data_IF_895580260309
#
_entry.id   IF_895580260309
#
_cell.length_a   1.000
_cell.length_b   1.000
_cell.length_c   1.000
_cell.angle_alpha   90.00
_cell.angle_beta   90.00
_cell.angle_gamma   90.00
#
_symmetry.space_group_name_H-M   'P 1'
#
loop_
_entity.id
_entity.type
_entity.pdbx_description
1 polymer ?
#
# COMPACT_ATOMS: atom_id res chain seq x y z
N UNK A 1 -4.47 38.81 -0.34
CA UNK A 1 -5.93 38.81 -1.01
C UNK A 1 -6.41 40.01 -1.05
N UNK A 2 -5.72 41.02 -1.76
CA UNK A 2 -5.91 42.01 -2.09
C UNK A 2 -6.63 42.61 -3.82
N UNK A 3 -8.06 43.18 -4.07
CA UNK A 3 -8.35 43.25 -4.90
C UNK A 3 -8.62 44.59 -5.27
N UNK A 4 -7.68 45.05 -6.32
CA UNK A 4 -7.45 46.07 -6.85
C UNK A 4 -8.91 46.55 -8.39
N UNK A 5 -10.10 46.59 -8.21
CA UNK A 5 -11.44 46.60 -8.99
C UNK A 5 -11.07 48.35 -10.39
N UNK A 6 -9.98 49.24 -10.37
CA UNK A 6 -9.70 50.14 -11.07
C UNK A 6 -8.95 49.91 -12.11
N UNK A 7 -7.71 49.20 -12.20
CA UNK A 7 -6.87 48.80 -13.45
C UNK A 7 -7.78 49.11 -14.85
N UNK A 8 -8.60 48.82 -14.90
CA UNK A 8 -9.37 48.35 -16.27
C UNK A 8 -10.02 49.65 -16.98
N UNK A 9 -10.49 50.43 -16.16
CA UNK A 9 -10.69 51.57 -15.66
C UNK A 9 -10.14 53.17 -16.76
N UNK A 10 -10.26 53.86 -17.02
CA UNK A 10 -10.17 54.69 -17.61
C UNK A 10 -10.35 56.45 -16.70
N UNK A 11 -9.16 56.51 -16.05
CA UNK A 11 -9.99 57.48 -14.23
C UNK A 11 -8.71 58.08 -14.60
N UNK A 12 -8.10 59.01 -15.46
CA UNK A 12 -6.80 60.00 -15.24
C UNK A 12 -7.48 61.57 -14.78
N UNK A 13 -6.80 61.69 -13.69
CA UNK A 13 -7.50 62.45 -13.13
C UNK A 13 -8.83 63.10 -12.22
N UNK A 14 -8.95 61.70 -12.29
CA UNK A 14 -10.83 61.33 -11.46
C UNK A 14 -10.52 61.20 -9.78
N UNK A 15 -10.87 61.51 -9.41
CA UNK A 15 -10.93 61.06 -7.80
C UNK A 15 -12.50 59.98 -7.78
N UNK A 16 -12.43 58.77 -7.98
CA UNK A 16 -13.27 57.71 -7.51
C UNK A 16 -13.61 57.51 -6.60
N UNK A 17 -14.52 57.15 -5.78
CA UNK A 17 -14.63 56.20 -4.52
C UNK A 17 -15.28 54.89 -5.25
N UNK A 18 -14.76 54.06 -4.26
CA UNK A 18 -15.25 52.08 -4.68
C UNK A 18 -16.27 52.28 -3.19
N UNK A 19 -17.83 51.53 -3.46
CA UNK A 19 -18.38 51.41 -2.73
C UNK A 19 -19.14 49.55 -3.03
N UNK A 20 -19.31 49.14 -1.88
CA UNK A 20 -19.64 47.65 -1.77
C UNK A 20 -21.00 47.55 -1.75
N UNK A 21 -21.34 47.25 -2.77
CA UNK A 21 -23.19 47.13 -2.73
C UNK A 21 -23.90 45.89 -1.87
N UNK A 22 -22.94 44.96 -2.46
CA UNK A 22 -23.01 43.22 -1.92
C UNK A 22 -22.16 42.47 -1.52
N UNK A 23 -22.41 42.04 -0.65
CA UNK A 23 -21.19 41.15 0.51
C UNK A 23 -21.23 39.93 -0.36
N UNK A 24 -19.84 38.93 -0.41
CA UNK A 24 -19.61 37.85 -0.86
C UNK A 24 -20.14 36.85 0.28
N UNK A 25 -20.96 35.78 -0.35
CA UNK A 25 -21.66 34.45 0.25
C UNK A 25 -20.74 33.23 1.18
N UNK A 26 -19.45 33.65 0.73
CA UNK A 26 -18.62 32.57 1.21
C UNK A 26 -17.43 33.25 2.16
N UNK A 27 -17.50 34.74 2.46
CA UNK A 27 -16.48 35.45 2.89
C UNK A 27 -17.09 37.10 3.15
N UNK A 28 -15.52 37.84 3.66
CA UNK A 28 -16.36 39.35 3.64
C UNK A 28 -14.98 40.18 3.24
N UNK A 29 -15.46 41.02 2.30
CA UNK A 29 -14.63 42.09 2.07
C UNK A 29 -14.40 43.72 2.90
N UNK A 30 -13.45 43.58 2.94
CA UNK A 30 -12.86 44.90 4.20
C UNK A 30 -12.70 45.97 2.71
N UNK A 31 -12.37 47.26 3.37
CA UNK A 31 -11.89 47.99 2.07
C UNK A 31 -11.01 49.18 2.79
N UNK A 32 -9.48 49.43 2.11
CA UNK A 32 -8.62 49.98 2.30
C UNK A 32 -8.36 50.86 0.81
N UNK A 33 -8.39 52.03 1.41
CA UNK A 33 -8.63 52.92 0.16
C UNK A 33 -9.39 52.58 -0.82
N UNK A 34 -8.94 52.49 -2.13
CA UNK A 34 -9.94 51.95 -3.43
C UNK A 34 -9.56 50.27 -3.38
N UNK A 35 -8.98 50.02 -2.70
CA UNK A 35 -8.04 48.17 -2.95
C UNK A 35 -9.24 47.62 -1.55
N UNK A 36 -10.39 46.55 -2.08
CA UNK A 36 -10.29 45.78 -1.31
C UNK A 36 -9.86 44.67 -0.66
N UNK A 37 -10.28 44.01 0.72
CA UNK A 37 -9.49 42.76 0.88
C UNK A 37 -10.40 42.04 1.28
N UNK A 38 -10.23 40.74 0.49
CA UNK A 38 -11.27 39.19 0.85
C UNK A 38 -10.83 38.54 1.97
N UNK A 39 -11.29 38.15 2.80
CA UNK A 39 -11.30 37.24 3.91
C UNK A 39 -12.23 36.15 3.46
N UNK A 40 -11.99 34.83 2.83
CA UNK A 40 -13.09 33.73 2.73
C UNK A 40 -13.26 32.73 4.09
N UNK A 41 -14.44 32.95 4.21
CA UNK A 41 -15.23 32.11 5.66
C UNK A 41 -14.00 31.03 5.67
N UNK A 42 -13.38 30.44 7.02
CA UNK A 42 -12.64 29.36 6.96
C UNK A 42 -13.04 27.63 6.37
N UNK A 43 -12.04 27.13 5.66
CA UNK A 43 -12.71 26.01 4.78
C UNK A 43 -13.33 26.32 3.02
N UNK A 44 -13.79 27.66 2.92
CA UNK A 44 -14.76 28.00 2.19
C UNK A 44 -13.15 27.65 0.97
N UNK A 45 -13.79 26.53 -0.32
CA UNK A 45 -12.66 27.07 -2.24
C UNK A 45 -14.08 26.87 -2.88
N UNK A 46 -13.88 27.70 -3.73
CA UNK A 46 -14.26 27.57 -5.29
C UNK A 46 -14.88 29.32 -5.66
N UNK A 47 -15.99 29.37 -6.27
CA UNK A 47 -15.68 31.06 -6.55
C UNK A 47 -17.17 31.40 -6.11
N UNK A 48 -16.60 32.90 -5.09
CA UNK A 48 -17.24 33.45 -4.30
C UNK A 48 -17.82 34.90 -5.41
N UNK A 49 -18.67 35.62 -5.15
CA UNK A 49 -19.41 36.99 -6.00
C UNK A 49 -19.69 37.88 -4.75
N UNK A 50 -18.96 39.23 -5.18
CA UNK A 50 -19.29 40.61 -4.51
C UNK A 50 -19.72 41.56 -5.87
N UNK A 51 -20.10 42.49 -5.07
CA UNK A 51 -20.87 43.31 -6.34
C UNK A 51 -20.52 44.35 -5.67
N UNK A 52 -19.99 45.78 -6.80
CA UNK A 52 -19.26 47.13 -6.52
C UNK A 52 -20.12 48.23 -7.17
N UNK A 53 -20.30 49.38 -6.64
CA UNK A 53 -20.08 50.61 -7.59
C UNK A 53 -19.36 51.65 -7.65
N UNK A 54 -18.72 52.23 -8.45
CA UNK A 54 -17.60 53.78 -8.45
C UNK A 54 -19.17 54.81 -8.05
N UNK A 55 -18.26 55.62 -7.53
CA UNK A 55 -19.02 56.66 -7.52
C UNK A 55 -17.89 58.23 -7.71
N UNK A 56 -18.31 58.82 -8.29
CA UNK A 56 -17.92 60.27 -9.14
C UNK A 56 -18.63 61.35 -9.14
N UNK A 57 -18.09 62.18 -8.01
CA UNK A 57 -18.97 63.59 -8.14
C UNK A 57 -20.30 63.51 -7.97
N UNK A 58 -20.56 62.10 -6.93
CA UNK A 58 -22.09 62.13 -6.56
C UNK A 58 -22.67 61.37 -7.58
N UNK A 59 -22.73 61.04 -8.67
CA UNK A 59 -22.50 60.23 -9.56
C UNK A 59 -22.47 59.03 -9.59
N UNK A 60 -23.31 57.83 -9.41
CA UNK A 60 -23.08 56.22 -9.66
C UNK A 60 -23.21 55.37 -10.87
N UNK A 61 -22.47 54.39 -11.03
CA UNK A 61 -21.98 53.92 -12.13
C UNK A 61 -22.84 52.38 -11.42
N UNK A 62 -23.36 52.01 -12.83
CA UNK A 62 -24.21 50.22 -12.53
C UNK A 62 -23.89 49.96 -11.47
N UNK A 63 -24.13 48.67 -11.20
CA UNK A 63 -23.43 47.78 -10.15
C UNK A 63 -22.63 46.55 -10.93
N UNK A 64 -21.58 46.66 -10.34
CA UNK A 64 -20.56 45.29 -11.22
C UNK A 64 -20.28 44.62 -10.18
N UNK A 65 -20.24 43.34 -10.98
CA UNK A 65 -20.37 41.87 -10.06
C UNK A 65 -18.87 41.58 -9.95
N UNK A 66 -17.61 41.25 -9.71
CA UNK A 66 -16.81 40.48 -9.36
C UNK A 66 -16.75 39.01 -8.91
N UNK A 67 -16.23 37.70 -9.55
CA UNK A 67 -15.80 36.98 -9.16
C UNK A 67 -14.79 36.75 -9.09
N UNK A 68 -14.61 36.12 -7.08
CA UNK A 68 -13.38 35.89 -6.30
C UNK A 68 -13.03 34.41 -6.48
N UNK A 69 -12.06 33.74 -6.99
CA UNK A 69 -11.95 32.51 -7.01
C UNK A 69 -10.80 31.89 -5.97
N UNK A 70 -11.18 30.99 -4.95
CA UNK A 70 -10.71 30.66 -3.53
C UNK A 70 -10.16 29.23 -4.05
N UNK A 71 -8.72 28.99 -4.09
CA UNK A 71 -8.12 27.56 -4.04
C UNK A 71 -7.91 27.51 -2.56
N UNK A 72 -8.33 26.20 -1.95
CA UNK A 72 -7.38 26.23 -0.42
C UNK A 72 -7.04 24.26 -0.72
N UNK A 73 -5.10 24.48 -0.71
CA UNK A 73 -4.66 23.71 -0.75
C UNK A 73 -4.62 22.86 0.50
N UNK A 74 -4.31 21.27 0.07
CA UNK A 74 -4.03 20.42 0.91
C UNK A 74 -3.11 20.60 1.91
N UNK A 75 -3.61 19.96 3.27
CA UNK A 75 -2.36 20.05 4.16
C UNK A 75 -2.34 19.28 5.25
N UNK A 76 -1.15 18.97 6.18
CA UNK A 76 -1.55 17.77 6.79
C UNK A 76 -2.33 18.10 7.83
N UNK A 77 -3.13 17.10 8.37
CA UNK A 77 -4.12 16.93 9.13
C UNK A 77 -5.45 17.56 8.29
N UNK A 78 -5.45 17.20 7.25
CA UNK A 78 -6.95 17.79 6.01
C UNK A 78 -6.87 16.13 5.98
N UNK A 79 -8.69 15.76 5.80
CA UNK A 79 -9.60 14.86 5.22
C UNK A 79 -9.79 15.21 3.49
N UNK A 80 -9.10 13.81 2.68
CA UNK A 80 -9.12 14.23 1.16
C UNK A 80 -9.70 13.04 0.27
N UNK A 81 -10.55 13.31 -0.81
CA UNK A 81 -10.68 12.00 -1.35
C UNK A 81 -10.27 12.25 -2.83
N UNK A 82 -9.43 11.26 -3.50
CA UNK A 82 -8.58 11.51 -4.33
C UNK A 82 -8.61 10.28 -5.30
N UNK A 83 -9.01 10.26 -7.03
CA UNK A 83 -8.65 9.24 -7.95
C UNK A 83 -7.62 9.45 -7.77
N UNK A 84 -7.18 8.31 -8.70
CA UNK A 84 -5.74 7.82 -9.32
C UNK A 84 -5.15 6.29 -10.07
N UNK A 85 -4.38 6.58 -10.49
CA UNK A 85 -3.92 5.79 -11.53
C UNK A 85 -2.46 5.24 -11.18
N UNK A 86 -2.08 4.27 -10.39
CA UNK A 86 -0.96 3.70 -10.22
C UNK A 86 0.02 2.74 -11.11
N UNK A 87 1.00 3.33 -11.50
CA UNK A 87 1.64 2.69 -12.56
C UNK A 87 2.78 2.10 -11.72
N UNK A 88 4.05 1.32 -12.57
CA UNK A 88 5.23 0.70 -12.49
C UNK A 88 6.21 2.14 -13.06
N UNK A 89 7.12 2.57 -13.12
CA UNK A 89 7.83 3.55 -13.92
C UNK A 89 8.34 3.19 -14.61
N UNK A 90 9.06 1.80 -14.34
CA UNK A 90 9.97 0.87 -15.18
C UNK A 90 9.29 0.79 -16.50
N UNK A 91 7.97 0.00 -16.81
CA UNK A 91 7.28 0.11 -17.95
C UNK A 91 5.69 1.09 -18.15
N UNK A 92 5.50 1.37 -17.21
CA UNK A 92 4.08 2.07 -17.27
C UNK A 92 2.61 1.40 -17.27
N UNK A 93 3.14 -0.05 -16.87
CA UNK A 93 1.68 -1.07 -16.56
C UNK A 93 0.86 -0.27 -15.09
N UNK A 94 -0.04 -0.65 -15.93
CA UNK A 94 -1.10 -0.46 -13.75
C UNK A 94 -1.38 -1.03 -13.37
N UNK A 95 -1.04 -0.53 -11.97
CA UNK A 95 -1.31 -2.07 -11.14
C UNK A 95 -2.73 -1.91 -9.87
N UNK A 96 -2.69 -0.72 -9.94
CA UNK A 96 -3.69 -0.16 -9.23
C UNK A 96 -4.36 0.83 -9.97
N UNK A 97 -5.82 0.81 -9.55
CA UNK A 97 -6.83 2.32 -9.81
C UNK A 97 -7.99 2.77 -9.21
N UNK A 98 -8.50 3.80 -8.96
CA UNK A 98 -9.56 4.12 -8.65
C UNK A 98 -10.89 3.78 -9.64
N UNK A 99 -10.21 3.97 -10.68
CA UNK A 99 -11.07 4.59 -11.86
C UNK A 99 -11.54 2.94 -12.44
N UNK A 100 -12.94 2.65 -12.78
CA UNK A 100 -13.49 1.44 -13.09
C UNK A 100 -13.23 1.02 -14.67
N UNK A 101 -13.20 1.98 -15.27
CA UNK A 101 -12.75 1.84 -16.90
C UNK A 101 -11.25 1.60 -16.87
N UNK A 102 -10.77 2.25 -16.42
CA UNK A 102 -9.31 2.36 -16.44
C UNK A 102 -9.02 0.51 -16.15
N UNK A 103 -9.48 0.16 -14.75
CA UNK A 103 -9.54 -1.17 -14.39
C UNK A 103 -9.36 -2.11 -15.27
N UNK A 104 -10.99 -2.03 -16.00
CA UNK A 104 -11.50 -3.05 -17.36
C UNK A 104 -10.58 -2.77 -18.04
N UNK A 105 -9.91 -1.67 -18.65
CA UNK A 105 -9.03 -1.95 -20.30
C UNK A 105 -7.95 -2.43 -19.48
N UNK A 106 -7.43 -2.92 -18.22
CA UNK A 106 -6.34 -2.85 -17.47
C UNK A 106 -6.07 -4.13 -17.53
N UNK A 107 -7.59 -4.94 -17.35
CA UNK A 107 -7.62 -6.74 -16.89
C UNK A 107 -7.46 -6.75 -15.24
N UNK A 108 -7.89 -5.39 -14.79
CA UNK A 108 -7.77 -5.14 -12.87
C UNK A 108 -9.08 -5.12 -12.49
N UNK A 109 -9.91 -5.58 -13.26
CA UNK A 109 -11.29 -5.41 -12.59
C UNK A 109 -11.74 -6.26 -11.50
N UNK A 110 -11.74 -6.14 -10.21
CA UNK A 110 -12.68 -6.62 -9.53
C UNK A 110 -14.38 -6.66 -9.65
N UNK A 111 -15.23 -7.29 -9.58
CA UNK A 111 -16.50 -6.90 -8.96
C UNK A 111 -16.82 -6.84 -7.97
N UNK A 112 -16.51 -7.51 -6.64
CA UNK A 112 -16.16 -7.24 -5.20
C UNK A 112 -15.98 -5.48 -4.86
N UNK A 113 -14.84 -4.81 -5.68
CA UNK A 113 -14.68 -3.50 -5.10
C UNK A 113 -15.54 -2.71 -5.80
N UNK A 114 -15.30 -1.67 -4.97
CA UNK A 114 -16.09 -0.26 -5.63
C UNK A 114 -15.20 1.19 -6.20
N UNK A 115 -14.88 1.16 -7.30
CA UNK A 115 -14.58 1.88 -7.60
C UNK A 115 -15.00 3.34 -7.74
N UNK A 116 -14.38 3.99 -6.40
CA UNK A 116 -14.40 5.32 -5.64
C UNK A 116 -13.49 6.08 -5.72
N UNK A 117 -13.43 7.77 -5.26
CA UNK A 117 -12.38 7.96 -4.98
C UNK A 117 -12.10 7.61 -3.42
N UNK A 118 -10.53 7.19 -3.18
CA UNK A 118 -10.13 7.08 -2.21
C UNK A 118 -10.16 8.36 -1.10
N UNK A 119 -10.60 7.83 0.25
CA UNK A 119 -10.35 8.57 1.46
C UNK A 119 -9.03 8.45 2.50
N UNK A 120 -8.74 9.62 2.33
CA UNK A 120 -7.22 9.90 2.87
C UNK A 120 -7.34 10.69 3.87
N UNK A 121 -6.95 10.57 4.80
CA UNK A 121 -6.18 11.31 6.42
C UNK A 121 -4.82 11.66 5.56
N UNK A 122 -4.83 13.13 5.77
CA UNK A 122 -3.30 13.41 5.28
C UNK A 122 -2.29 13.52 6.35
N UNK A 123 -1.94 12.02 6.82
CA UNK A 123 -0.61 12.16 7.83
C UNK A 123 0.29 11.53 7.01
N UNK A 124 1.68 11.85 6.55
CA UNK A 124 2.55 11.27 5.61
C UNK A 124 3.52 10.47 7.08
N UNK A 125 3.12 10.86 8.34
CA UNK A 125 3.86 9.84 9.25
C UNK A 125 3.38 8.98 9.80
N UNK A 126 2.04 8.61 9.52
CA UNK A 126 1.46 7.54 10.05
C UNK A 126 1.28 7.87 11.57
N UNK A 127 1.49 8.95 12.16
CA UNK A 127 1.69 9.29 13.68
C UNK A 127 0.46 10.54 14.65
N UNK A 128 -0.67 10.70 13.64
CA UNK A 128 -1.60 11.38 13.30
C UNK A 128 -3.03 10.57 13.64
N UNK A 129 -3.75 11.04 14.82
CA UNK A 129 -5.26 10.51 15.41
C UNK A 129 -6.37 11.22 13.90
N UNK A 130 -6.97 10.54 13.33
CA UNK A 130 -8.29 10.41 12.58
C UNK A 130 -9.03 11.23 13.36
N UNK A 131 -9.48 12.84 12.99
CA UNK A 131 -10.59 13.45 13.45
C UNK A 131 -11.58 12.71 13.84
N UNK A 132 -12.33 13.03 14.86
CA UNK A 132 -13.99 12.21 15.26
C UNK A 132 -15.04 12.79 14.22
N UNK A 133 -15.60 11.80 13.24
CA UNK A 133 -16.85 11.98 12.68
C UNK A 133 -16.07 11.60 11.23
N UNK A 134 -14.67 11.46 11.06
CA UNK A 134 -14.21 10.84 10.01
C UNK A 134 -13.82 9.41 9.76
N UNK A 135 -13.57 9.15 10.68
CA UNK A 135 -13.51 7.47 10.62
C UNK A 135 -13.37 6.66 9.44
N UNK A 136 -14.48 7.25 8.74
CA UNK A 136 -13.87 6.60 7.16
C UNK A 136 -12.79 6.91 6.26
N UNK A 137 -11.94 7.80 6.73
CA UNK A 137 -10.36 8.76 6.30
C UNK A 137 -9.56 7.96 7.06
N UNK A 138 -8.70 7.34 6.04
CA UNK A 138 -7.67 5.95 6.10
C UNK A 138 -6.30 6.81 5.74
N UNK A 139 -4.91 6.71 6.47
CA UNK A 139 -3.81 6.91 6.29
C UNK A 139 -2.95 5.74 6.44
N UNK A 140 -3.37 4.69 5.47
CA UNK A 140 -2.79 3.45 5.89
C UNK A 140 -1.94 3.78 4.09
N UNK A 141 -2.27 4.49 3.59
CA UNK A 141 -1.64 4.52 2.25
C UNK A 141 0.00 5.05 2.37
N UNK A 142 0.74 4.57 1.15
CA UNK A 142 2.31 4.36 1.20
C UNK A 142 2.46 6.00 1.65
N UNK A 143 3.73 6.55 2.45
CA UNK A 143 4.05 8.16 2.34
C UNK A 143 4.18 9.03 1.16
N UNK A 144 4.52 8.36 0.16
CA UNK A 144 5.13 9.17 -0.84
C UNK A 144 3.74 9.70 -1.51
N UNK A 145 2.91 8.49 -1.31
CA UNK A 145 1.26 8.99 -1.75
C UNK A 145 0.45 10.27 -1.12
N UNK A 146 0.44 9.76 0.16
CA UNK A 146 0.37 11.15 0.89
C UNK A 146 0.76 12.51 0.96
N UNK A 147 2.29 12.12 0.80
CA UNK A 147 3.03 13.98 0.67
C UNK A 147 2.53 14.18 -0.95
N UNK A 148 2.21 13.43 -1.94
CA UNK A 148 2.17 13.83 -3.17
C UNK A 148 0.72 14.69 -2.54
N UNK A 149 0.21 14.52 -2.43
CA UNK A 149 -1.29 15.29 -2.47
C UNK A 149 -1.32 16.61 -1.32
N UNK A 150 -0.48 16.97 -0.81
CA UNK A 150 0.44 18.27 0.11
C UNK A 150 0.67 19.13 -1.37
N UNK A 151 -0.10 20.18 -0.86
CA UNK A 151 -0.55 21.25 -1.74
C UNK A 151 -1.14 21.28 -3.14
N UNK A 152 -1.43 20.15 -3.53
CA UNK A 152 -2.81 20.02 -4.12
C UNK A 152 -4.15 20.79 -3.88
N UNK A 153 -4.75 21.08 -5.06
CA UNK A 153 -6.06 22.18 -5.04
C UNK A 153 -7.38 20.85 -5.86
N UNK A 154 -8.59 21.08 -5.02
CA UNK A 154 -9.74 20.40 -5.49
C UNK A 154 -10.05 20.66 -7.33
N UNK A 155 -9.80 19.28 -7.73
CA UNK A 155 -9.53 19.52 -9.40
C UNK A 155 -8.17 19.26 -10.23
N UNK A 156 -7.60 19.52 -9.49
CA UNK A 156 -6.31 19.80 -10.03
C UNK A 156 -5.40 17.80 -10.25
N UNK A 157 -5.04 17.89 -11.44
CA UNK A 157 -4.05 16.60 -11.76
C UNK A 157 -2.86 16.78 -11.36
N UNK A 158 -2.36 15.47 -10.75
CA UNK A 158 -1.00 15.68 -10.80
C UNK A 158 -0.55 14.28 -10.88
N UNK A 159 1.12 14.31 -11.35
CA UNK A 159 1.97 13.40 -11.83
C UNK A 159 3.16 12.97 -10.37
N UNK A 160 2.99 12.35 -9.75
CA UNK A 160 3.75 11.99 -8.74
C UNK A 160 4.41 11.18 -9.20
N UNK A 161 6.48 10.61 -8.57
CA UNK A 161 6.75 9.94 -8.91
C UNK A 161 7.04 9.18 -7.25
N UNK A 162 7.12 8.30 -6.92
CA UNK A 162 7.38 7.48 -5.07
C UNK A 162 8.17 6.63 -5.34
N UNK A 163 9.59 6.54 -4.77
CA UNK A 163 10.61 6.16 -4.70
C UNK A 163 10.18 4.26 -3.71
N UNK A 164 11.15 3.34 -3.81
CA UNK A 164 10.94 2.70 -2.61
C UNK A 164 10.59 2.39 -1.40
N UNK A 165 11.54 3.55 -1.10
CA UNK A 165 12.00 4.14 0.23
C UNK A 165 10.40 4.83 0.86
N UNK A 166 9.79 5.62 0.13
CA UNK A 166 8.69 6.05 -0.09
C UNK A 166 6.96 5.55 0.21
N UNK A 167 7.60 4.12 -0.60
CA UNK A 167 6.41 3.05 -1.35
C UNK A 167 6.40 1.94 -0.05
N UNK A 168 6.72 0.84 -1.26
CA UNK A 168 6.52 -0.42 -0.41
C UNK A 168 7.99 -0.98 0.05
N UNK A 169 9.10 -0.40 0.19
CA UNK A 169 10.19 -0.83 0.55
C UNK A 169 11.13 -1.57 -0.68
N UNK A 170 12.62 -1.06 -0.09
CA UNK A 170 13.35 -1.90 -1.05
C UNK A 170 13.45 -3.63 -0.10
N UNK A 171 14.67 -4.12 -0.83
CA UNK A 171 15.29 -5.65 -0.16
C UNK A 171 16.41 -4.98 0.60
N UNK A 172 15.87 -5.51 2.05
CA UNK A 172 16.76 -5.18 3.55
C UNK A 172 17.08 -6.25 3.62
N UNK A 173 18.62 -6.21 4.14
CA UNK A 173 19.81 -7.19 4.71
C UNK A 173 19.75 -7.44 6.19
N UNK A 174 19.05 -6.86 6.54
CA UNK A 174 18.87 -7.29 7.97
C UNK A 174 17.74 -6.67 9.03
N UNK A 175 16.79 -7.65 9.49
CA UNK A 175 15.54 -7.47 10.53
C UNK A 175 15.39 -6.20 11.28
N UNK A 176 16.43 -5.23 11.77
CA UNK A 176 16.84 -4.14 12.47
C UNK A 176 16.12 -3.09 11.91
N UNK A 177 16.22 -2.85 10.42
CA UNK A 177 14.95 -1.81 10.06
C UNK A 177 13.50 -2.39 9.69
N UNK A 178 12.95 -3.40 10.00
CA UNK A 178 11.71 -4.20 9.48
C UNK A 178 11.06 -4.86 10.47
N UNK A 179 11.69 -5.19 11.57
CA UNK A 179 10.52 -5.42 13.16
C UNK A 179 11.25 -4.65 14.05
N UNK A 180 10.20 -4.02 15.24
CA UNK A 180 10.48 -3.71 16.43
C UNK A 180 11.84 -4.59 17.48
N UNK A 181 11.99 -5.93 17.05
CA UNK A 181 12.60 -6.43 17.53
C UNK A 181 14.13 -6.80 16.98
N UNK A 182 14.89 -6.78 18.13
CA UNK A 182 16.00 -6.92 18.29
C UNK A 182 16.98 -8.14 18.10
N UNK A 183 16.82 -8.95 17.33
CA UNK A 183 17.55 -9.76 17.26
C UNK A 183 18.44 -9.76 16.01
N UNK A 184 19.58 -9.90 16.03
CA UNK A 184 20.49 -9.73 15.08
C UNK A 184 20.48 -11.32 14.00
N UNK A 185 19.07 -12.02 14.01
CA UNK A 185 19.14 -12.62 13.20
C UNK A 185 19.62 -12.62 11.40
N UNK A 186 21.26 -13.15 11.21
CA UNK A 186 21.21 -13.36 10.33
C UNK A 186 20.30 -13.67 9.40
N UNK A 187 20.16 -13.07 8.29
CA UNK A 187 19.46 -13.94 7.03
C UNK A 187 20.13 -14.64 6.19
N UNK A 188 20.62 -15.51 6.54
CA UNK A 188 21.71 -16.68 6.36
C UNK A 188 20.63 -18.49 6.83
N UNK A 189 20.53 -19.09 5.44
CA UNK A 189 19.74 -20.04 5.53
C UNK A 189 20.34 -20.84 5.05
N UNK A 190 19.97 -22.17 5.92
CA UNK A 190 21.16 -23.30 5.85
C UNK A 190 20.40 -24.00 4.94
N UNK A 191 21.12 -24.48 3.60
CA UNK A 191 20.93 -25.29 2.09
C UNK A 191 20.51 -26.43 2.18
N UNK A 192 20.99 -27.12 3.49
CA UNK A 192 20.43 -28.08 4.21
C UNK A 192 20.14 -28.58 5.43
N UNK A 193 18.67 -29.62 5.45
CA UNK A 193 18.59 -29.77 6.69
C UNK A 193 18.87 -31.20 6.94
N UNK A 194 19.07 -31.51 7.82
CA UNK A 194 19.15 -33.30 7.98
C UNK A 194 18.03 -33.39 8.97
N UNK A 195 17.19 -34.58 8.76
CA UNK A 195 15.91 -35.10 9.33
C UNK A 195 15.38 -36.42 9.15
N UNK A 196 15.06 -36.84 9.94
CA UNK A 196 14.54 -38.85 10.33
C UNK A 196 13.21 -39.13 9.51
N UNK A 197 14.11 -39.96 8.75
CA UNK A 197 12.94 -40.87 7.72
C UNK A 197 11.86 -41.56 9.04
N UNK A 198 12.03 -41.64 10.15
CA UNK A 198 10.98 -42.28 11.11
C UNK A 198 10.66 -40.83 12.08
N UNK A 199 9.33 -40.53 12.48
CA UNK A 199 8.35 -39.50 12.59
C UNK A 199 7.60 -40.28 13.36
N UNK A 200 7.16 -39.34 14.68
CA UNK A 200 6.13 -39.34 15.73
C UNK A 200 5.98 -38.40 16.28
N UNK A 201 4.24 -38.32 16.01
CA UNK A 201 3.19 -37.26 15.51
C UNK A 201 1.72 -37.59 17.02
N UNK A 202 1.37 -36.95 17.76
CA UNK A 202 0.19 -37.33 18.11
C UNK A 202 -0.62 -37.65 17.37
N UNK A 203 -1.82 -38.74 17.83
CA UNK A 203 -2.67 -39.24 17.05
C UNK A 203 -3.82 -38.26 16.90
N UNK A 204 -3.98 -37.38 17.96
CA UNK A 204 -4.87 -36.07 17.35
C UNK A 204 -4.60 -35.55 16.44
N UNK A 205 -2.96 -34.98 16.15
CA UNK A 205 -2.75 -33.62 14.89
C UNK A 205 -2.19 -34.81 14.05
N UNK A 206 -1.87 -36.08 14.02
CA UNK A 206 -1.92 -36.85 12.64
C UNK A 206 -3.15 -37.39 11.82
N UNK A 207 -4.35 -37.05 12.86
CA UNK A 207 -5.70 -37.34 12.26
C UNK A 207 -6.34 -36.08 11.71
N UNK A 208 -5.66 -34.90 12.22
CA UNK A 208 -5.98 -33.57 11.65
C UNK A 208 -5.39 -33.20 10.32
N UNK A 209 -4.15 -33.44 10.21
CA UNK A 209 -3.27 -33.69 8.84
C UNK A 209 -3.62 -34.72 7.89
N UNK A 210 -3.94 -35.38 8.14
CA UNK A 210 -4.01 -36.86 7.36
C UNK A 210 -5.16 -37.61 7.99
N UNK A 211 -6.61 -36.71 7.60
CA UNK A 211 -8.06 -37.00 8.44
C UNK A 211 -8.72 -38.33 7.82
N UNK A 212 -8.49 -38.43 6.26
CA UNK A 212 -8.37 -39.31 5.11
C UNK A 212 -7.66 -40.86 5.36
N UNK A 213 -6.53 -41.19 6.12
CA UNK A 213 -6.13 -41.76 5.86
C UNK A 213 -6.29 -43.03 7.35
N UNK A 214 -6.40 -43.85 7.03
CA UNK A 214 -6.78 -45.62 7.66
C UNK A 214 -5.80 -46.03 8.76
N UNK A 215 -6.03 -45.49 10.37
CA UNK A 215 -5.19 -46.03 11.12
C UNK A 215 -4.99 -47.51 11.40
N UNK A 216 -4.00 -47.87 10.40
CA UNK A 216 -3.39 -49.57 10.65
C UNK A 216 -2.13 -49.29 10.35
N UNK A 217 -1.19 -50.72 11.22
CA UNK A 217 -0.07 -50.76 11.00
C UNK A 217 0.32 -51.38 9.56
N UNK A 218 0.91 -50.94 8.97
CA UNK A 218 1.51 -50.95 7.47
C UNK A 218 0.86 -50.15 5.89
N UNK A 219 -0.33 -49.43 7.08
CA UNK A 219 -1.23 -48.33 5.83
C UNK A 219 0.03 -47.37 5.35
N UNK A 220 -0.37 -47.21 3.69
CA UNK A 220 1.16 -46.42 3.00
C UNK A 220 -0.40 -45.21 2.33
N UNK A 221 0.38 -43.93 3.28
CA UNK A 221 -0.11 -43.03 2.30
C UNK A 221 1.08 -41.78 2.08
N UNK A 222 0.34 -41.09 1.43
CA UNK A 222 0.83 -39.76 0.30
C UNK A 222 0.94 -38.71 1.65
N UNK A 223 2.30 -38.41 1.75
CA UNK A 223 2.44 -37.69 2.59
C UNK A 223 2.78 -36.15 1.99
N UNK A 224 3.76 -36.07 0.95
CA UNK A 224 3.66 -35.50 -0.24
C UNK A 224 2.51 -34.54 -0.58
N UNK A 225 1.75 -35.11 -0.86
CA UNK A 225 0.69 -34.50 -0.79
C UNK A 225 0.00 -32.82 -0.04
N UNK A 226 0.24 -33.36 1.13
CA UNK A 226 -0.16 -33.14 2.59
C UNK A 226 0.66 -31.87 3.48
N UNK A 227 1.87 -32.42 3.37
CA UNK A 227 2.70 -31.50 3.75
C UNK A 227 3.46 -30.13 2.58
N UNK A 228 3.61 -31.05 1.38
CA UNK A 228 4.71 -30.33 0.11
C UNK A 228 3.25 -29.83 -0.82
N UNK A 229 2.13 -30.15 -0.93
CA UNK A 229 1.22 -30.02 -1.92
C UNK A 229 1.56 -30.22 -2.97
N UNK A 230 2.07 -31.87 -3.32
CA UNK A 230 2.33 -32.00 -4.33
C UNK A 230 1.95 -33.84 -4.20
N UNK A 231 1.57 -34.59 -4.67
CA UNK A 231 0.82 -35.90 -4.99
C UNK A 231 2.54 -36.85 -5.51
N UNK A 232 2.35 -37.98 -4.75
CA UNK A 232 2.92 -38.97 -5.01
C UNK A 232 4.02 -38.77 -5.29
N UNK A 233 4.75 -37.70 -4.50
CA UNK A 233 6.46 -37.68 -4.31
C UNK A 233 6.95 -38.32 -3.17
N UNK A 234 6.65 -38.28 -2.11
CA UNK A 234 6.69 -39.07 -0.83
C UNK A 234 5.57 -39.71 0.14
N UNK A 235 5.67 -40.76 -0.39
CA UNK A 235 5.03 -41.71 0.54
C UNK A 235 5.14 -41.90 2.26
N UNK A 236 4.44 -42.40 2.57
CA UNK A 236 5.18 -42.78 4.18
C UNK A 236 3.93 -44.05 4.59
N UNK A 237 4.59 -44.59 5.47
CA UNK A 237 3.93 -46.22 6.04
C UNK A 237 4.23 -45.84 7.68
N UNK A 238 2.91 -46.33 7.93
CA UNK A 238 2.70 -46.31 9.74
C UNK A 238 3.38 -47.77 10.15
N UNK A 239 4.03 -47.84 11.00
CA UNK A 239 4.81 -48.30 11.80
C UNK A 239 4.65 -48.70 12.67
N UNK A 240 4.04 -48.34 14.08
CA UNK A 240 3.51 -48.47 15.59
C UNK A 240 2.17 -47.37 15.48
N UNK A 241 1.13 -47.59 16.17
CA UNK A 241 0.10 -47.18 16.64
C UNK A 241 -0.31 -47.40 18.33
N UNK A 242 0.01 -46.21 18.91
CA UNK A 242 -0.16 -46.49 20.83
C UNK A 242 -1.92 -45.40 20.60
N UNK A 243 -2.44 -46.02 22.17
CA UNK A 243 -2.84 -45.25 22.45
C UNK A 243 -2.93 -43.54 22.35
N UNK A 244 -1.65 -42.50 22.65
CA UNK A 244 -1.45 -41.27 22.44
C UNK A 244 -0.68 -40.81 20.80
N UNK A 245 0.01 -41.77 20.40
CA UNK A 245 0.80 -41.84 19.17
C UNK A 245 0.94 -42.41 17.88
N UNK A 246 1.37 -41.79 16.89
CA UNK A 246 1.62 -42.27 15.71
C UNK A 246 2.81 -42.20 15.61
N UNK A 247 3.45 -43.40 14.84
CA UNK A 247 4.98 -43.53 14.16
C UNK A 247 4.45 -43.99 12.64
N UNK A 248 5.27 -43.13 11.95
CA UNK A 248 5.61 -43.31 10.28
C UNK A 248 6.87 -43.47 10.59
N UNK A 249 7.37 -43.68 8.62
CA UNK A 249 8.24 -43.73 8.41
C UNK A 249 8.21 -43.08 6.83
N UNK A 250 8.74 -42.41 6.68
CA UNK A 250 9.05 -41.69 5.00
C UNK A 250 9.49 -42.54 4.10
N UNK A 251 9.19 -42.80 2.64
CA UNK A 251 9.41 -43.72 1.71
C UNK A 251 10.10 -42.41 0.82
N UNK A 252 10.99 -41.99 0.68
CA UNK A 252 12.24 -41.71 -0.33
C UNK A 252 12.83 -42.05 -1.20
N UNK A 253 12.68 -41.78 -2.21
CA UNK A 253 13.86 -41.88 -3.19
C UNK A 253 14.59 -41.07 -3.47
N UNK A 254 15.94 -41.53 -2.87
CA UNK A 254 17.21 -40.37 -3.28
C UNK A 254 17.51 -40.18 -4.46
N UNK A 255 17.25 -38.45 -4.57
CA UNK A 255 17.54 -37.42 -5.65
C UNK A 255 15.87 -37.29 -5.97
N UNK A 256 15.21 -37.50 -5.64
CA UNK A 256 14.05 -36.75 -6.14
C UNK A 256 14.03 -35.30 -5.76
N UNK A 257 13.33 -34.71 -7.00
CA UNK A 257 13.45 -33.08 -6.67
C UNK A 257 12.15 -32.56 -7.48
N UNK A 258 11.50 -31.56 -6.93
CA UNK A 258 10.54 -30.85 -7.29
C UNK A 258 10.22 -29.61 -6.94
N UNK A 259 9.81 -28.75 -7.91
CA UNK A 259 9.51 -27.50 -7.24
C UNK A 259 8.53 -27.60 -6.20
N UNK A 260 8.40 -27.08 -5.24
CA UNK A 260 8.14 -26.25 -4.24
C UNK A 260 6.93 -25.31 -4.24
N UNK A 261 5.62 -25.97 -4.54
CA UNK A 261 4.63 -25.24 -5.09
C UNK A 261 4.50 -23.51 -4.33
N UNK A 262 4.30 -22.50 -5.13
CA UNK A 262 4.46 -21.52 -4.15
C UNK A 262 5.62 -20.53 -4.43
N UNK A 263 6.47 -21.53 -4.16
CA UNK A 263 8.08 -20.89 -3.80
C UNK A 263 8.85 -20.54 -5.31
N UNK A 264 8.79 -21.22 -6.17
CA UNK A 264 9.68 -20.81 -6.88
C UNK A 264 10.99 -21.19 -7.45
N UNK A 265 11.22 -22.19 -6.73
CA UNK A 265 12.62 -23.32 -6.28
C UNK A 265 12.42 -24.70 -5.91
N UNK A 266 13.17 -25.65 -6.63
CA UNK A 266 13.10 -27.24 -6.19
C UNK A 266 13.86 -27.09 -5.05
N UNK A 267 12.77 -28.64 -4.33
CA UNK A 267 13.78 -28.98 -3.08
C UNK A 267 14.04 -30.37 -3.28
N UNK A 268 15.11 -30.80 -3.23
CA UNK A 268 16.16 -32.35 -3.58
C UNK A 268 16.05 -32.80 -2.03
N UNK A 269 15.90 -34.40 -2.19
CA UNK A 269 16.07 -35.03 -1.02
C UNK A 269 17.09 -36.40 -1.32
N UNK A 270 17.90 -36.25 -0.42
CA UNK A 270 19.12 -37.15 -0.18
C UNK A 270 19.22 -38.52 1.26
N UNK A 271 18.70 -39.81 0.37
CA UNK A 271 18.80 -40.58 1.79
C UNK A 271 20.35 -40.54 2.15
N UNK A 272 20.48 -40.43 3.63
CA UNK A 272 21.84 -40.61 4.41
C UNK A 272 22.39 -42.13 4.48
N UNK A 273 20.98 -42.67 5.50
CA UNK A 273 20.85 -43.81 5.61
C UNK A 273 19.68 -44.47 6.16
N UNK A 274 19.66 -45.41 6.76
CA UNK A 274 18.18 -46.17 7.20
C UNK A 274 17.45 -44.80 8.33
N UNK A 275 18.18 -44.32 8.76
CA UNK A 275 17.46 -43.62 9.63
C UNK A 275 17.30 -41.53 9.18
N UNK A 276 18.02 -41.06 8.44
CA UNK A 276 18.79 -40.17 8.06
C UNK A 276 18.55 -39.71 6.42
N UNK A 277 17.51 -38.38 6.29
CA UNK A 277 17.60 -38.15 5.02
C UNK A 277 18.31 -36.43 5.18
N UNK A 278 18.63 -35.79 4.15
CA UNK A 278 18.80 -34.32 3.34
C UNK A 278 17.43 -33.46 2.77
N UNK A 279 17.24 -32.93 3.49
CA UNK A 279 16.63 -32.20 2.73
C UNK A 279 17.13 -30.45 2.22
N UNK A 280 17.58 -30.75 0.78
CA UNK A 280 18.36 -29.89 0.32
C UNK A 280 17.40 -28.66 -0.38
N UNK A 281 18.07 -27.52 -0.17
CA UNK A 281 17.10 -26.28 -0.85
C UNK A 281 17.76 -25.57 -2.12
N UNK A 282 17.63 -26.25 -3.65
CA UNK A 282 18.01 -26.09 -4.99
C UNK A 282 18.00 -23.98 -4.98
N UNK A 283 18.07 -23.32 -4.04
CA UNK A 283 18.24 -21.72 -4.47
C UNK A 283 19.07 -21.48 -5.46
N UNK A 284 18.71 -20.45 -6.05
CA UNK A 284 19.89 -19.80 -7.12
C UNK A 284 19.66 -18.22 -6.45
N UNK A 285 20.85 -17.69 -7.39
CA UNK A 285 20.50 -16.15 -7.10
C UNK A 285 19.95 -15.22 -7.13
N UNK A 286 19.28 -14.37 -6.88
CA UNK A 286 17.90 -13.80 -7.46
C UNK A 286 16.45 -14.42 -7.08
N UNK A 287 16.64 -15.47 -6.74
CA UNK A 287 15.36 -15.97 -6.19
C UNK A 287 14.38 -15.51 -5.58
N UNK A 288 13.27 -15.59 -6.07
CA UNK A 288 12.31 -14.47 -4.68
C UNK A 288 11.30 -15.45 -4.63
N UNK A 289 10.69 -15.12 -3.22
CA UNK A 289 9.59 -15.92 -2.54
C UNK A 289 8.92 -15.06 -1.68
N UNK A 290 7.96 -15.83 -1.31
CA UNK A 290 6.93 -15.03 -0.26
C UNK A 290 6.97 -16.03 1.01
N UNK A 291 7.06 -16.24 1.99
CA UNK A 291 6.91 -17.12 3.19
C UNK A 291 5.24 -16.28 4.22
N UNK A 292 4.90 -16.89 4.52
CA UNK A 292 3.46 -16.77 4.94
C UNK A 292 3.28 -17.41 6.34
N UNK A 293 3.09 -16.62 7.83
CA UNK A 293 3.40 -16.78 8.88
C UNK A 293 2.06 -17.47 9.30
N UNK A 294 1.56 -18.39 9.96
CA UNK A 294 0.25 -18.40 10.40
C UNK A 294 -0.69 -17.42 11.33
N UNK A 295 0.12 -16.30 11.82
CA UNK A 295 -0.56 -15.32 12.48
C UNK A 295 -0.69 -13.77 11.34
N UNK A 296 -0.62 -14.61 9.96
CA UNK A 296 -1.41 -13.64 8.85
C UNK A 296 -0.34 -12.39 8.20
N UNK A 297 1.06 -12.30 9.10
CA UNK A 297 2.10 -11.54 8.27
C UNK A 297 2.24 -12.15 7.47
N UNK A 298 3.12 -11.67 6.41
CA UNK A 298 3.85 -12.44 4.96
C UNK A 298 5.13 -11.51 5.12
N UNK A 299 6.27 -12.16 4.44
CA UNK A 299 7.56 -11.34 4.34
C UNK A 299 7.88 -11.91 3.30
N UNK A 300 8.31 -10.87 1.86
CA UNK A 300 9.03 -11.44 0.97
C UNK A 300 10.61 -11.69 1.08
N UNK A 301 11.51 -12.80 0.04
CA UNK A 301 12.65 -12.91 0.14
C UNK A 301 13.06 -13.12 -1.23
N UNK A 302 14.34 -12.56 -0.93
CA UNK A 302 15.20 -12.32 -2.28
C UNK A 302 16.58 -12.93 -2.16
N UNK A 303 17.03 -13.93 -2.78
CA UNK A 303 18.56 -14.76 -2.13
C UNK A 303 19.51 -13.81 -3.20
N UNK A 304 20.45 -13.32 -2.03
CA UNK A 304 21.67 -12.36 -2.39
C UNK A 304 23.41 -12.99 -2.76
N UNK A 305 22.70 -14.24 -1.84
CA UNK A 305 24.33 -15.08 -2.66
C UNK A 305 24.37 -16.47 -2.06
N UNK A 306 24.92 -17.37 -2.22
CA UNK A 306 24.55 -18.53 -2.24
C UNK A 306 26.00 -19.64 -1.91
N UNK A 307 26.44 -19.99 -0.69
CA UNK A 307 27.49 -20.52 -0.74
C UNK A 307 27.44 -22.23 -0.76
N UNK A 308 28.49 -22.94 -0.24
CA UNK A 308 28.06 -24.79 -0.14
C UNK A 308 27.41 -24.86 1.51
N UNK A 309 27.22 -23.92 1.98
CA UNK A 309 25.81 -24.61 3.21
C UNK A 309 25.38 -23.19 3.46
N UNK A 310 24.85 -22.31 2.73
CA UNK A 310 24.30 -21.37 3.35
C UNK A 310 24.14 -20.52 2.13
N UNK A 311 22.64 -20.27 2.04
CA UNK A 311 21.70 -19.00 1.30
C UNK A 311 21.55 -17.79 2.25
N UNK A 312 22.31 -16.61 1.23
CA UNK A 312 22.18 -15.34 2.15
C UNK A 312 20.82 -14.97 1.01
N UNK A 313 19.95 -13.95 2.72
CA UNK A 313 18.68 -13.46 1.41
C UNK A 313 18.46 -12.32 2.27
N UNK A 314 17.83 -11.48 1.40
CA UNK A 314 17.28 -9.72 1.63
C UNK A 314 15.87 -10.39 1.81
N UNK A 315 15.39 -9.38 2.60
CA UNK A 315 13.54 -9.76 3.37
C UNK A 315 12.81 -7.91 2.59
N UNK A 316 12.09 -8.36 2.46
CA UNK A 316 10.95 -6.86 2.62
C UNK A 316 9.55 -7.64 3.62
N UNK A 317 9.04 -6.61 4.28
CA UNK A 317 7.73 -7.20 5.01
C UNK A 317 6.99 -6.04 4.86
N UNK A 318 7.46 -4.32 3.94
CA UNK A 318 6.38 -3.86 3.93
C UNK A 318 5.08 -4.02 2.63
N UNK A 319 5.75 -4.82 1.74
CA UNK A 319 4.70 -4.49 0.23
C UNK A 319 3.81 -5.71 0.32
N UNK A 320 2.69 -5.02 0.11
CA UNK A 320 1.41 -6.55 0.05
C UNK A 320 1.54 -7.49 -1.25
N UNK A 321 2.89 -7.04 -2.22
CA UNK A 321 3.00 -7.69 -3.27
C UNK A 321 4.36 -8.14 -3.65
N UNK A 322 4.92 -9.35 -4.04
CA UNK A 322 6.64 -9.23 -4.36
C UNK A 322 6.48 -8.76 -5.50
N UNK A 323 5.78 -8.37 -6.31
CA UNK A 323 6.14 -7.72 -7.71
C UNK A 323 6.28 -5.76 -7.31
N UNK A 324 5.80 -5.76 -6.02
CA UNK A 324 5.72 -4.15 -5.60
C UNK A 324 7.09 -3.57 -5.13
N UNK A 325 8.47 -4.91 -4.85
CA UNK A 325 9.32 -4.41 -3.65
C UNK A 325 10.32 -3.97 -4.47
N UNK A 326 10.65 -2.84 -4.14
CA UNK A 326 12.15 -2.52 -5.05
C UNK A 326 11.45 -1.90 -5.91
N UNK A 327 10.09 -1.20 -6.89
CA UNK A 327 9.51 -0.64 -7.41
C UNK A 327 9.59 0.60 -7.06
N UNK A 328 9.95 1.78 -7.93
CA UNK A 328 9.50 3.26 -8.19
C UNK A 328 8.58 3.49 -8.32
N UNK A 329 7.13 3.49 -8.00
CA UNK A 329 5.84 3.80 -8.93
C UNK A 329 5.47 5.14 -9.59
N UNK A 330 4.77 5.88 -10.18
CA UNK A 330 3.91 6.58 -10.76
C UNK A 330 2.62 6.54 -10.09
N UNK A 331 1.89 7.51 -9.54
CA UNK A 331 0.51 8.18 -9.54
C UNK A 331 0.30 9.45 -10.07
N UNK A 332 -0.67 9.33 -11.21
CA UNK A 332 -1.95 10.30 -11.31
C UNK A 332 -2.51 10.55 -10.56
N UNK A 333 -2.90 11.38 -9.83
CA UNK A 333 -4.00 12.06 -8.67
C UNK A 333 -4.60 12.86 -9.11
N UNK A 334 -6.16 12.56 -8.97
CA UNK A 334 -6.80 13.91 -9.09
C UNK A 334 -7.32 14.11 -7.62
N UNK A 335 -7.28 15.45 -7.23
CA UNK A 335 -8.09 15.67 -5.82
C UNK A 335 -9.69 15.67 -6.19
N UNK A 336 -10.58 15.13 -5.87
CA UNK A 336 -11.68 15.35 -5.65
C UNK A 336 -12.70 16.43 -4.31
N UNK A 337 -12.48 15.97 -3.43
CA UNK A 337 -12.51 16.91 -2.26
C UNK A 337 -11.74 17.22 -1.29
N UNK A 338 -11.73 17.96 -0.29
CA UNK A 338 -10.66 18.55 0.48
C UNK A 338 -11.86 19.20 1.57
N UNK A 339 -11.26 18.28 2.83
CA UNK A 339 -12.21 18.87 4.11
C UNK A 339 -10.84 19.58 4.97
N UNK A 340 -11.31 21.02 5.55
CA UNK A 340 -10.54 21.23 6.45
C UNK A 340 -10.39 20.91 8.17
N UNK A 341 -10.12 19.25 8.10
CA UNK A 341 -10.13 19.26 9.75
C UNK A 341 -8.58 19.41 10.14
N UNK A 342 -7.46 19.68 9.65
CA UNK A 342 -6.69 20.67 10.13
C UNK A 342 -6.73 21.93 10.93
N UNK A 343 -7.86 22.61 10.48
CA UNK A 343 -8.29 24.15 10.91
C UNK A 343 -9.43 24.05 12.01
N UNK A 344 -9.64 22.92 12.30
CA UNK A 344 -10.74 22.62 13.46
C UNK A 344 -9.99 22.67 15.05
N UNK A 345 -8.97 23.26 15.17
CA UNK A 345 -8.40 23.61 16.42
C UNK A 345 -9.20 24.04 17.29
#
# INVERSE_FOLDING_TARGET
>A
NKIDVLPNDDLKGCNVSVKIVKQPSHGSLTKEGSVFIYTPSPGFSGVDKFTYKLEYKGEQTPATDVNVSVVTPVEIGDCVEVNYIGRYQVNNTVFDTSYEDVAKAEGLYDSTRSYQPLKIFVDPTGNMTVPSGYEEYSSSMIPGFIKGLIGMSIGENKTIIVPPEEGYGTWEMSIEGVSNESSNESLSFPIDYVENLTENMSKAEFQYFFPNVTLNKSTVFDYGKVVFGKENIINATILNITDENITYRLQIENGTSFELPGYGFNVTFYVINESFYTRHFDFKMNDTFTIYSPYGTRAHFKVMSINATHARMAINIRSPKLGLVDQTLVYELNVTKIIKTSQQS
#
